data_IF_046254000790
#
_entry.id   IF_046254000790
#
_cell.length_a   1.000
_cell.length_b   1.000
_cell.length_c   1.000
_cell.angle_alpha   90.00
_cell.angle_beta   90.00
_cell.angle_gamma   90.00
#
_symmetry.space_group_name_H-M   'P 1'
#
loop_
_entity.id
_entity.type
_entity.pdbx_description
1 polymer ?
#
# COMPACT_ATOMS: atom_id res chain seq x y z
N UNK A 1 2.37 -16.55 -6.71
CA UNK A 1 1.74 -16.20 -6.50
C UNK A 1 0.96 -15.08 -6.68
N UNK A 2 0.33 -14.68 -6.78
CA UNK A 2 -0.62 -13.42 -7.41
C UNK A 2 -0.81 -12.81 -6.39
N UNK A 3 -0.27 -11.67 -6.27
CA UNK A 3 -0.02 -10.52 -5.19
C UNK A 3 -1.48 -9.68 -4.99
N UNK A 4 -2.55 -9.50 -4.13
CA UNK A 4 -3.70 -9.31 -4.10
C UNK A 4 -3.58 -7.46 -3.39
N UNK A 5 -4.59 -6.80 -4.00
CA UNK A 5 -4.54 -5.41 -2.91
C UNK A 5 -4.96 -5.74 -2.05
N UNK A 6 -4.38 -5.76 -0.55
CA UNK A 6 -5.63 -6.00 0.56
C UNK A 6 -6.82 -5.31 0.90
N UNK A 7 -7.14 -5.84 1.47
CA UNK A 7 -8.67 -4.94 2.09
C UNK A 7 -8.69 -3.97 2.99
N UNK A 8 -8.74 -2.27 2.84
CA UNK A 8 -8.52 -1.44 3.34
C UNK A 8 -9.60 -0.86 3.48
N UNK A 9 -10.14 -0.57 4.66
CA UNK A 9 -11.37 0.31 5.16
C UNK A 9 -10.91 1.93 4.86
N UNK A 10 -11.21 2.40 3.44
CA UNK A 10 -10.94 3.48 3.49
C UNK A 10 -11.72 4.45 2.48
N UNK A 11 -12.53 6.01 3.20
CA UNK A 11 -13.28 6.41 2.76
C UNK A 11 -12.95 7.24 1.45
N UNK A 12 -13.49 6.98 0.14
CA UNK A 12 -12.98 6.94 -0.75
C UNK A 12 -12.11 6.45 -1.58
N UNK A 13 -11.83 5.10 -1.13
CA UNK A 13 -11.44 3.95 -1.34
C UNK A 13 -11.19 3.73 -3.25
N UNK A 14 -10.23 3.78 -3.99
CA UNK A 14 -10.67 4.04 -5.64
C UNK A 14 -9.86 2.26 -6.52
N UNK A 15 -10.31 1.38 -5.22
CA UNK A 15 -9.89 0.27 -5.77
C UNK A 15 -10.55 -0.49 -6.72
N UNK A 16 -12.09 0.10 -6.83
CA UNK A 16 -12.87 -0.84 -7.85
C UNK A 16 -12.46 0.11 -9.44
N UNK A 17 -11.95 0.82 -9.54
CA UNK A 17 -11.75 2.52 -10.47
C UNK A 17 -9.93 2.05 -10.48
N UNK A 18 -8.93 1.43 -9.98
CA UNK A 18 -7.88 1.70 -10.18
C UNK A 18 -7.19 1.12 -11.11
N UNK A 19 -7.50 0.32 -11.64
CA UNK A 19 -7.43 -0.31 -13.21
C UNK A 19 -7.86 0.59 -14.28
N UNK A 20 -8.77 1.03 -14.34
CA UNK A 20 -9.03 1.70 -15.28
C UNK A 20 -7.94 3.28 -15.31
N UNK A 21 -7.73 3.90 -14.03
CA UNK A 21 -6.74 5.09 -14.27
C UNK A 21 -5.80 4.59 -14.83
N UNK A 22 -5.15 3.24 -14.40
CA UNK A 22 -4.41 2.97 -14.49
C UNK A 22 -3.90 2.47 -16.24
N UNK A 23 -5.16 2.08 -17.20
CA UNK A 23 -5.35 2.22 -18.36
C UNK A 23 -5.56 3.16 -18.82
N UNK A 24 -5.68 4.35 -18.29
CA UNK A 24 -6.02 6.22 -18.92
C UNK A 24 -3.93 6.49 -18.88
N UNK A 25 -3.10 5.85 -18.07
CA UNK A 25 -1.82 6.29 -18.16
C UNK A 25 -0.88 6.35 -19.39
N UNK A 26 -0.10 7.52 -20.30
CA UNK A 26 0.29 7.58 -21.13
C UNK A 26 1.38 6.56 -21.36
N UNK A 27 1.45 6.30 -22.38
CA UNK A 27 2.76 5.07 -22.49
C UNK A 27 3.48 5.17 -22.49
N UNK A 28 4.20 6.71 -22.29
CA UNK A 28 5.69 7.42 -22.29
C UNK A 28 5.87 7.39 -20.57
N UNK A 29 5.26 6.72 -19.87
CA UNK A 29 5.15 6.87 -18.47
C UNK A 29 6.10 5.66 -17.69
N UNK A 30 7.10 6.36 -16.57
CA UNK A 30 7.84 5.27 -15.98
C UNK A 30 7.85 5.45 -14.70
N UNK A 31 7.15 6.47 -14.14
CA UNK A 31 7.12 7.23 -12.79
C UNK A 31 5.50 7.94 -12.81
N UNK A 32 5.11 7.63 -11.64
CA UNK A 32 3.84 7.92 -11.18
C UNK A 32 4.02 8.61 -9.77
N UNK A 33 3.01 9.62 -9.59
CA UNK A 33 2.92 10.40 -8.39
C UNK A 33 1.71 10.24 -7.72
N UNK A 34 1.04 9.32 -6.75
CA UNK A 34 -0.02 9.14 -6.04
C UNK A 34 0.10 9.78 -4.79
N UNK A 35 -0.45 11.47 -5.14
CA UNK A 35 -0.14 12.69 -3.74
C UNK A 35 -1.02 12.67 -3.13
N UNK A 36 -1.88 11.95 -2.89
CA UNK A 36 -2.95 11.86 -2.15
C UNK A 36 -3.55 10.31 -1.49
N UNK A 37 -2.36 9.40 -1.28
CA UNK A 37 -2.54 8.08 -2.01
C UNK A 37 -3.87 7.63 -0.92
N UNK A 38 -4.22 7.88 0.42
CA UNK A 38 -4.72 7.30 1.30
C UNK A 38 -4.56 5.76 1.34
N UNK A 39 -5.67 4.59 1.28
CA UNK A 39 -5.02 3.02 1.45
C UNK A 39 -4.19 2.81 0.38
N UNK A 40 -3.82 3.21 -1.00
CA UNK A 40 -2.65 3.04 -1.97
C UNK A 40 -3.31 2.02 -2.85
N UNK A 41 -4.68 1.94 -3.31
CA UNK A 41 -5.36 1.49 -4.18
C UNK A 41 -4.96 1.57 -5.38
N UNK A 42 -4.59 3.10 -6.04
CA UNK A 42 -4.06 3.44 -7.21
C UNK A 42 -3.12 2.75 -7.17
N UNK A 43 -2.01 3.53 -6.16
CA UNK A 43 -0.22 3.26 -6.39
C UNK A 43 -0.37 1.65 -6.31
N UNK A 44 -0.62 0.75 -5.43
CA UNK A 44 -0.52 -0.44 -5.77
C UNK A 44 -0.95 -0.91 -7.36
N UNK A 45 -1.92 -0.73 -7.68
CA UNK A 45 -2.14 -1.62 -9.48
C UNK A 45 -1.06 -0.92 -10.17
N UNK A 46 -0.23 0.57 -10.02
CA UNK A 46 0.42 1.19 -10.38
C UNK A 46 1.84 0.62 -10.38
N UNK A 47 2.21 0.12 -9.34
CA UNK A 47 3.48 -1.26 -8.91
C UNK A 47 2.78 -2.47 -9.33
N UNK A 48 2.20 -2.58 -9.26
CA UNK A 48 1.61 -3.91 -10.24
C UNK A 48 2.15 -4.30 -11.94
N UNK A 49 1.97 -2.65 -12.35
CA UNK A 49 1.73 -2.95 -13.76
C UNK A 49 3.23 -2.58 -13.75
N UNK A 50 4.05 -2.56 -12.92
CA UNK A 50 5.55 -1.82 -13.07
C UNK A 50 6.13 -0.41 -12.91
N UNK A 51 5.16 0.55 -13.02
CA UNK A 51 5.43 1.90 -12.50
C UNK A 51 6.17 1.67 -11.15
N UNK A 52 7.09 2.86 -11.50
CA UNK A 52 7.78 3.49 -10.20
C UNK A 52 6.93 4.46 -9.62
N UNK A 53 6.34 4.25 -8.56
CA UNK A 53 5.54 4.95 -7.30
C UNK A 53 6.07 5.73 -6.65
N UNK A 54 5.87 6.74 -6.64
CA UNK A 54 5.97 7.96 -5.48
C UNK A 54 4.41 8.28 -4.55
N UNK A 55 4.17 8.27 -3.56
CA UNK A 55 3.38 8.35 -2.45
C UNK A 55 3.37 8.95 -1.67
N UNK A 56 2.91 9.55 -1.41
CA UNK A 56 2.23 10.93 0.03
C UNK A 56 1.10 10.99 0.57
N UNK A 57 0.62 10.86 1.35
CA UNK A 57 -0.20 11.58 2.33
C UNK A 57 -0.35 12.35 3.44
N UNK A 58 -1.22 13.19 4.01
CA UNK A 58 -0.90 14.11 5.51
C UNK A 58 -0.67 12.83 6.74
N UNK A 59 -1.51 12.04 6.42
CA UNK A 59 -1.98 11.07 7.69
C UNK A 59 -1.03 9.91 7.71
N UNK A 60 -0.06 10.26 8.81
CA UNK A 60 0.76 8.92 9.14
C UNK A 60 0.73 7.78 9.25
N UNK A 61 -0.60 7.21 9.09
CA UNK A 61 -1.41 5.87 9.14
C UNK A 61 -1.03 5.53 7.63
N UNK A 62 -1.87 6.40 6.39
CA UNK A 62 -1.70 6.26 5.39
C UNK A 62 -0.48 5.99 5.23
N UNK A 63 1.10 6.84 5.07
CA UNK A 63 2.36 7.03 5.34
C UNK A 63 2.71 4.99 5.58
N UNK A 64 2.57 5.10 6.36
CA UNK A 64 2.82 3.17 7.16
C UNK A 64 2.16 2.28 6.34
N UNK A 65 0.86 2.44 5.16
CA UNK A 65 0.13 1.87 4.52
C UNK A 65 0.94 1.67 3.56
N UNK A 66 1.63 3.23 2.92
CA UNK A 66 2.40 3.18 1.82
C UNK A 66 3.78 2.76 1.97
N UNK A 67 4.41 2.44 3.30
CA UNK A 67 5.45 1.97 3.73
C UNK A 67 5.21 0.62 2.98
N UNK A 68 4.45 -0.28 3.37
CA UNK A 68 4.13 -1.63 4.02
C UNK A 68 3.85 -2.19 2.06
N UNK A 69 3.17 -1.57 1.78
CA UNK A 69 2.49 -1.69 0.06
C UNK A 69 3.39 -1.38 -0.98
N UNK A 70 3.79 -0.11 -1.15
CA UNK A 70 4.64 0.72 -2.36
C UNK A 70 6.07 0.80 -1.84
N UNK A 71 6.61 0.74 -0.57
CA UNK A 71 7.76 0.86 -0.97
C UNK A 71 8.47 -0.88 -0.44
N UNK A 72 7.88 -1.44 0.20
CA UNK A 72 8.51 -2.69 0.51
C UNK A 72 8.31 -3.94 -0.72
N UNK A 73 9.43 -4.33 -0.88
CA UNK A 73 9.68 -5.67 -1.59
C UNK A 73 9.74 -6.51 -1.43
N UNK A 74 10.22 -6.71 -0.08
CA UNK A 74 10.83 -8.12 -0.14
C UNK A 74 10.30 -8.57 1.97
N UNK A 75 10.13 -7.81 2.28
CA UNK A 75 10.24 -8.06 3.95
C UNK A 75 8.40 -8.53 4.26
N UNK A 76 8.74 -9.60 4.35
CA UNK A 76 7.44 -10.72 5.14
C UNK A 76 7.74 -11.24 6.64
N UNK A 77 6.61 -10.93 7.10
CA UNK A 77 6.81 -11.47 8.58
C UNK A 77 6.99 -12.74 8.49
N UNK A 78 7.55 -13.16 9.45
CA UNK A 78 7.85 -14.65 9.67
C UNK A 78 7.00 -15.27 11.09
N UNK A 79 6.91 -16.33 11.48
CA UNK A 79 6.61 -16.61 12.98
C UNK A 79 6.75 -16.00 14.00
N UNK A 80 7.97 -15.52 13.82
CA UNK A 80 9.02 -14.79 15.31
C UNK A 80 8.08 -13.62 15.19
N UNK A 81 7.99 -13.24 14.10
CA UNK A 81 7.97 -11.64 13.92
C UNK A 81 6.22 -11.60 14.72
N UNK A 82 5.53 -12.66 13.94
CA UNK A 82 3.98 -12.66 14.56
C UNK A 82 4.07 -12.71 16.04
N UNK A 83 4.48 -13.74 16.65
CA UNK A 83 4.91 -14.37 18.26
C UNK A 83 4.74 -12.73 18.75
N UNK A 84 5.99 -12.11 18.31
CA UNK A 84 6.42 -11.00 18.91
C UNK A 84 5.23 -9.70 18.93
N UNK A 85 4.69 -9.57 18.22
CA UNK A 85 3.73 -8.51 17.67
C UNK A 85 2.13 -8.67 18.64
N UNK A 86 1.98 -10.15 18.99
CA UNK A 86 1.29 -10.67 19.91
C UNK A 86 1.52 -10.53 21.28
N UNK A 87 2.87 -10.73 21.64
CA UNK A 87 3.21 -11.12 23.28
C UNK A 87 2.89 -9.66 23.50
N UNK A 88 4.17 -8.35 22.69
CA UNK A 88 3.53 -7.48 22.94
C UNK A 88 2.02 -6.78 23.19
N UNK A 89 1.27 -7.26 22.83
CA UNK A 89 -0.19 -6.57 22.90
C UNK A 89 -0.55 -7.51 24.53
N UNK A 90 -0.03 -8.05 24.99
CA UNK A 90 -0.57 -9.08 26.25
C UNK A 90 0.00 -7.78 27.37
N UNK A 91 1.18 -7.07 27.12
CA UNK A 91 1.34 -6.34 28.28
C UNK A 91 0.21 -5.41 29.07
N UNK A 92 -0.11 -5.91 30.15
CA UNK A 92 -1.14 -4.77 30.75
C UNK A 92 -0.60 -3.28 30.46
N UNK A 93 -1.39 -2.46 30.22
CA UNK A 93 -1.32 -0.94 29.99
C UNK A 93 -1.65 -0.85 31.18
N UNK A 94 -0.24 -0.17 31.66
CA UNK A 94 0.12 0.62 33.36
C UNK A 94 -1.50 1.85 32.95
#
# INVERSE_FOLDING_TARGET
MNKKYPKINYIGNKEKIASWICDQLPSDVDTVADVFSGGCSFAYEAKKRGYRVITNDILAINYQIALALIENNHETLNDDDVAMIFQAARMPVL
#
